data_IF_214935971625
#
_entry.id   IF_214935971625
#
_cell.length_a   1.000
_cell.length_b   1.000
_cell.length_c   1.000
_cell.angle_alpha   90.00
_cell.angle_beta   90.00
_cell.angle_gamma   90.00
#
_symmetry.space_group_name_H-M   'P 1'
#
loop_
_entity.id
_entity.type
_entity.pdbx_description
1 polymer ?
#
# COMPACT_ATOMS: atom_id res chain seq x y z
N UNK A 1 -27.33 -14.89 -59.17
CA UNK A 1 -28.49 -14.16 -57.99
C UNK A 1 -27.76 -14.89 -56.65
N UNK A 2 -27.42 -14.78 -55.79
CA UNK A 2 -27.42 -14.84 -54.41
C UNK A 2 -28.05 -16.04 -53.76
N UNK A 3 -27.63 -17.00 -52.59
CA UNK A 3 -26.65 -16.90 -51.67
C UNK A 3 -26.11 -18.71 -51.59
N UNK A 4 -25.40 -18.91 -51.83
CA UNK A 4 -24.33 -18.95 -50.19
C UNK A 4 -24.60 -19.72 -49.05
N UNK A 5 -24.58 -20.77 -48.85
CA UNK A 5 -24.60 -21.60 -47.62
C UNK A 5 -23.18 -22.23 -47.12
N UNK A 6 -23.07 -21.78 -46.32
CA UNK A 6 -21.62 -21.47 -46.09
C UNK A 6 -21.03 -22.74 -45.43
N UNK A 7 -20.03 -23.58 -45.58
CA UNK A 7 -19.18 -24.47 -44.90
C UNK A 7 -19.21 -24.22 -43.85
N UNK A 8 -18.89 -26.10 -42.82
CA UNK A 8 -18.50 -26.10 -41.69
C UNK A 8 -16.93 -26.18 -41.58
N UNK A 9 -16.86 -25.06 -40.22
CA UNK A 9 -15.45 -25.15 -40.21
C UNK A 9 -15.41 -24.89 -38.70
N UNK A 10 -14.83 -25.85 -37.83
CA UNK A 10 -14.05 -25.75 -36.74
C UNK A 10 -13.96 -25.38 -35.45
N UNK A 11 -14.25 -26.42 -34.56
CA UNK A 11 -14.17 -26.35 -32.89
C UNK A 11 -13.11 -25.19 -32.09
N UNK A 12 -13.42 -24.63 -31.20
CA UNK A 12 -12.53 -24.15 -30.15
C UNK A 12 -12.38 -22.88 -30.21
N UNK A 13 -13.29 -21.93 -29.17
CA UNK A 13 -12.54 -20.71 -28.07
C UNK A 13 -12.88 -20.65 -26.92
N UNK A 14 -12.32 -21.96 -26.34
CA UNK A 14 -12.67 -21.38 -24.71
C UNK A 14 -11.49 -20.52 -24.56
N UNK A 15 -12.09 -18.98 -24.31
CA UNK A 15 -11.33 -18.00 -23.82
C UNK A 15 -11.52 -17.95 -22.21
N UNK A 16 -10.18 -18.90 -22.09
CA UNK A 16 -9.73 -18.43 -20.62
C UNK A 16 -9.62 -17.05 -20.26
N UNK A 17 -9.96 -16.53 -19.54
CA UNK A 17 -10.16 -15.25 -18.96
C UNK A 17 -8.59 -15.53 -17.75
N UNK A 18 -7.70 -15.14 -17.62
CA UNK A 18 -6.30 -15.25 -16.83
C UNK A 18 -7.31 -14.78 -15.16
N UNK A 19 -7.35 -15.87 -14.93
CA UNK A 19 -7.47 -15.89 -12.88
C UNK A 19 -5.99 -15.87 -12.62
N UNK A 20 -4.86 -14.47 -12.49
CA UNK A 20 -3.96 -14.24 -12.14
C UNK A 20 -4.26 -14.83 -10.59
N UNK A 21 -4.14 -15.90 -10.17
CA UNK A 21 -3.54 -16.18 -9.08
C UNK A 21 -2.14 -16.14 -8.80
N UNK A 22 -1.99 -15.13 -7.54
CA UNK A 22 -0.48 -14.87 -6.82
C UNK A 22 -0.34 -15.46 -6.20
N UNK A 23 0.44 -16.25 -5.80
CA UNK A 23 0.44 -17.48 -4.71
C UNK A 23 1.56 -16.81 -3.60
N UNK A 24 0.96 -16.76 -2.40
CA UNK A 24 1.91 -16.45 -1.61
C UNK A 24 3.61 -16.31 -0.78
N UNK A 25 4.05 -16.71 -2.00
CA UNK A 25 5.60 -17.08 -1.60
C UNK A 25 6.67 -16.63 -3.03
N UNK A 26 6.12 -16.00 -4.44
CA UNK A 26 7.19 -15.37 -4.89
C UNK A 26 7.21 -14.01 -4.44
N UNK A 27 9.11 -13.76 -4.03
CA UNK A 27 9.84 -13.63 -5.16
C UNK A 27 11.29 -13.17 -4.17
N UNK A 28 12.01 -14.10 -4.31
CA UNK A 28 13.20 -13.62 -3.95
C UNK A 28 14.12 -12.22 -4.95
N UNK A 29 14.28 -10.92 -4.16
CA UNK A 29 13.86 -10.10 -5.03
C UNK A 29 15.18 -9.71 -5.89
N UNK A 30 15.71 -8.81 -6.54
CA UNK A 30 14.85 -7.25 -7.01
C UNK A 30 14.24 -6.88 -8.16
N UNK A 31 12.76 -7.10 -8.73
CA UNK A 31 12.49 -5.86 -9.80
C UNK A 31 10.98 -5.61 -9.34
N UNK A 32 10.27 -4.53 -8.68
CA UNK A 32 9.07 -4.34 -8.78
C UNK A 32 8.90 -3.61 -9.36
N UNK A 33 8.05 -3.97 -10.93
CA UNK A 33 7.29 -3.74 -11.62
C UNK A 33 6.38 -4.40 -11.43
N UNK A 34 5.08 -4.73 -10.88
CA UNK A 34 3.95 -4.95 -10.86
C UNK A 34 3.34 -4.19 -10.24
N UNK A 35 1.83 -4.38 -10.35
CA UNK A 35 0.76 -3.25 -9.89
C UNK A 35 0.34 -3.26 -8.09
N UNK A 36 1.14 -4.35 -7.67
CA UNK A 36 1.44 -4.21 -5.88
C UNK A 36 2.50 -2.95 -5.41
N UNK A 37 3.12 -2.77 -6.54
CA UNK A 37 4.22 -1.30 -6.04
C UNK A 37 3.62 -0.14 -5.32
N UNK A 38 2.85 0.34 -5.94
CA UNK A 38 1.79 1.41 -4.73
C UNK A 38 1.07 1.15 -3.65
N UNK A 39 1.14 -0.46 -3.06
CA UNK A 39 1.05 -0.90 -1.50
C UNK A 39 1.97 -1.02 -0.96
N UNK A 40 2.98 -1.47 -1.72
CA UNK A 40 4.11 -1.97 -0.76
C UNK A 40 5.37 -0.59 -0.76
N UNK A 41 6.05 -0.16 -2.12
CA UNK A 41 6.84 0.74 -2.00
C UNK A 41 6.36 1.95 -1.69
N UNK A 42 5.03 2.29 -2.59
CA UNK A 42 4.40 3.79 -2.33
C UNK A 42 3.96 3.44 -1.06
N UNK A 43 3.63 2.95 0.04
CA UNK A 43 3.37 2.82 1.14
C UNK A 43 4.54 3.46 2.11
N UNK A 44 5.65 2.10 1.89
CA UNK A 44 6.81 2.50 2.93
C UNK A 44 7.61 3.85 2.42
N UNK A 45 7.61 4.43 1.44
CA UNK A 45 7.49 5.72 0.95
C UNK A 45 7.35 7.12 1.58
N UNK A 46 5.44 6.75 1.48
CA UNK A 46 4.82 7.88 2.88
C UNK A 46 4.87 7.80 4.03
N UNK A 47 5.45 6.33 4.59
CA UNK A 47 5.96 6.36 5.82
C UNK A 47 6.84 6.95 6.08
N UNK A 48 8.03 6.64 5.60
CA UNK A 48 9.42 7.60 5.46
C UNK A 48 9.78 8.51 5.55
N UNK A 49 8.33 9.46 4.82
CA UNK A 49 8.22 10.98 4.96
C UNK A 49 7.62 11.25 6.12
N UNK A 50 6.62 10.54 6.97
CA UNK A 50 6.46 10.95 7.91
C UNK A 50 7.67 11.02 9.30
N UNK A 51 8.32 9.85 8.77
CA UNK A 51 9.79 9.60 9.64
C UNK A 51 10.20 10.93 9.63
N UNK A 52 10.93 10.84 8.35
CA UNK A 52 11.71 12.10 8.11
C UNK A 52 10.88 13.84 8.93
N UNK A 53 9.63 13.48 8.55
CA UNK A 53 9.44 15.08 9.15
C UNK A 53 8.82 14.80 11.04
N UNK A 54 8.93 14.06 11.14
CA UNK A 54 8.47 13.74 12.44
C UNK A 54 9.88 13.95 13.63
N UNK A 55 10.98 13.31 13.19
CA UNK A 55 12.29 13.64 13.71
C UNK A 55 12.60 12.95 14.90
N UNK A 56 11.54 12.24 15.92
CA UNK A 56 11.46 11.82 16.54
C UNK A 56 10.96 10.04 16.87
N UNK A 57 10.74 9.22 18.14
CA UNK A 57 10.22 8.18 18.47
C UNK A 57 8.89 8.73 18.65
N UNK A 58 7.65 8.12 17.87
CA UNK A 58 6.14 8.15 18.57
C UNK A 58 6.09 7.40 19.32
N UNK A 59 4.81 7.77 20.77
CA UNK A 59 4.86 6.61 21.09
C UNK A 59 3.15 6.23 20.72
N UNK A 60 2.28 6.85 19.65
CA UNK A 60 1.23 6.48 19.00
C UNK A 60 0.83 6.83 17.24
N UNK A 61 1.23 5.93 16.62
CA UNK A 61 0.66 6.04 15.25
C UNK A 61 -0.44 5.33 15.15
N UNK A 62 -1.01 6.14 14.02
CA UNK A 62 -2.69 6.14 13.41
C UNK A 62 -2.66 6.53 12.03
N UNK A 63 -3.05 5.18 11.20
CA UNK A 63 -3.08 5.26 9.76
C UNK A 63 -4.20 5.23 9.35
N UNK A 64 -4.98 6.19 9.12
CA UNK A 64 -6.23 6.24 7.98
C UNK A 64 -5.89 5.61 6.61
N UNK A 65 -6.77 5.10 6.33
CA UNK A 65 -7.05 4.85 4.93
C UNK A 65 -7.36 4.64 4.20
N UNK A 66 -7.97 5.15 2.88
CA UNK A 66 -8.81 5.68 1.96
C UNK A 66 -9.08 4.75 0.82
N UNK A 67 -10.55 4.45 0.44
CA UNK A 67 -10.38 3.47 -1.15
C UNK A 67 -9.66 2.69 -1.15
N UNK A 68 -8.52 2.64 -2.07
CA UNK A 68 -8.02 1.38 -2.49
C UNK A 68 -7.20 0.52 -1.55
N UNK A 69 -6.54 1.78 -0.61
CA UNK A 69 -5.51 1.16 0.31
C UNK A 69 -6.70 0.56 1.29
N UNK A 70 -8.11 1.66 1.18
CA UNK A 70 -8.98 1.08 2.99
C UNK A 70 -9.58 -0.38 2.56
N UNK A 71 -9.29 -1.15 1.71
CA UNK A 71 -10.01 -2.21 1.01
C UNK A 71 -9.12 -2.87 1.03
N UNK A 72 -8.12 -3.11 0.76
CA UNK A 72 -7.06 -3.98 0.15
C UNK A 72 -5.88 -4.24 0.93
N UNK A 73 -5.48 -3.40 2.07
CA UNK A 73 -4.03 -3.36 2.96
C UNK A 73 -3.90 -4.59 3.37
N UNK A 74 -4.61 -5.25 4.01
CA UNK A 74 -3.80 -6.76 4.56
C UNK A 74 -3.28 -7.46 3.66
N UNK A 75 -4.41 -7.57 2.74
CA UNK A 75 -3.87 -8.49 1.18
C UNK A 75 -2.72 -8.20 0.17
N UNK A 76 -2.25 -6.94 0.60
CA UNK A 76 -1.13 -6.14 -0.07
C UNK A 76 -0.01 -5.84 1.01
N UNK A 77 0.13 -5.91 2.42
CA UNK A 77 1.00 -5.88 3.46
C UNK A 77 0.99 -4.25 3.46
N UNK A 78 0.24 -3.88 3.13
CA UNK A 78 -0.04 -1.90 3.32
C UNK A 78 0.49 -1.59 4.44
N UNK A 79 0.02 -2.52 5.53
CA UNK A 79 0.27 -1.94 7.02
C UNK A 79 1.45 -1.80 7.40
N UNK A 80 2.06 -3.12 6.99
CA UNK A 80 3.81 -3.79 7.08
C UNK A 80 4.69 -2.62 6.30
N UNK A 81 4.57 -2.22 5.55
CA UNK A 81 5.09 -1.46 4.72
C UNK A 81 5.23 -0.16 5.41
N UNK A 82 3.56 0.41 5.42
CA UNK A 82 3.74 1.97 6.39
C UNK A 82 4.26 1.89 7.41
N UNK A 83 4.43 0.81 8.54
CA UNK A 83 4.68 1.05 9.40
C UNK A 83 6.30 0.50 9.79
N UNK A 84 6.86 0.24 8.23
CA UNK A 84 8.44 -0.19 8.17
C UNK A 84 8.79 1.16 7.56
N UNK A 85 8.48 2.08 6.96
CA UNK A 85 8.63 3.40 6.70
C UNK A 85 8.72 4.27 7.89
N UNK A 86 7.57 4.37 8.76
CA UNK A 86 7.73 5.56 9.80
C UNK A 86 8.86 4.86 10.87
N UNK A 87 8.88 3.36 10.90
CA UNK A 87 10.63 2.44 11.82
C UNK A 87 11.49 3.14 11.29
N UNK A 88 11.37 3.99 9.86
CA UNK A 88 12.77 4.22 8.78
C UNK A 88 13.43 2.69 8.41
N UNK A 89 12.88 2.01 8.07
CA UNK A 89 13.35 0.35 7.16
C UNK A 89 13.09 0.48 5.89
N UNK A 90 14.18 0.52 5.19
CA UNK A 90 14.26 0.08 3.73
C UNK A 90 13.29 -1.00 3.05
N UNK A 91 12.91 -0.66 1.86
CA UNK A 91 12.03 -1.81 1.17
C UNK A 91 12.59 -3.05 0.86
N UNK A 92 13.99 -2.73 1.02
CA UNK A 92 14.63 -4.29 1.19
C UNK A 92 15.13 -5.08 2.71
N UNK A 93 14.36 -4.48 3.46
CA UNK A 93 14.85 -4.41 4.85
C UNK A 93 13.83 -5.81 5.48
N UNK A 94 14.87 -6.93 5.65
CA UNK A 94 14.28 -7.96 6.40
C UNK A 94 13.08 -7.91 7.04
N UNK A 95 12.91 -6.80 8.13
CA UNK A 95 12.38 -6.74 9.49
C UNK A 95 11.05 -6.15 8.81
N UNK A 96 10.86 -5.46 7.63
CA UNK A 96 9.91 -4.97 7.14
C UNK A 96 8.20 -5.99 7.27
N UNK A 97 8.50 -7.45 7.01
CA UNK A 97 7.01 -8.05 7.60
C UNK A 97 6.53 -8.04 8.95
N UNK A 98 7.51 -7.67 9.99
CA UNK A 98 7.44 -7.85 11.14
C UNK A 98 7.27 -6.47 11.81
N UNK A 99 7.03 -5.35 10.76
CA UNK A 99 7.43 -3.84 11.08
C UNK A 99 6.50 -3.71 12.65
N UNK A 100 5.35 -4.00 11.97
CA UNK A 100 3.40 -3.94 13.43
C UNK A 100 3.93 -4.27 14.61
N UNK A 101 5.11 -5.83 14.71
CA UNK A 101 4.94 -6.71 16.04
C UNK A 101 6.48 -5.53 16.30
N UNK A 102 7.58 -5.54 15.82
CA UNK A 102 8.42 -4.59 16.02
C UNK A 102 8.10 -3.23 16.63
N UNK A 103 7.32 -2.08 16.29
CA UNK A 103 6.62 -0.98 16.95
C UNK A 103 6.04 -1.30 18.05
N UNK A 104 5.10 -2.05 18.01
CA UNK A 104 4.15 -2.77 19.37
C UNK A 104 5.19 -3.22 20.63
N UNK A 105 6.40 -3.63 20.08
CA UNK A 105 7.30 -4.52 21.28
C UNK A 105 8.09 -3.49 21.42
N UNK A 106 8.48 -2.20 20.64
CA UNK A 106 8.84 -0.71 21.66
C UNK A 106 8.00 -0.11 22.04
N UNK A 107 6.81 -0.55 22.07
CA UNK A 107 5.79 0.18 23.16
C UNK A 107 4.81 1.32 22.40
N UNK A 108 5.19 1.12 21.31
CA UNK A 108 3.91 2.06 19.95
C UNK A 108 2.60 1.43 19.59
N UNK A 109 1.83 2.21 20.04
CA UNK A 109 0.46 1.92 20.10
C UNK A 109 -0.10 2.09 18.27
N UNK A 110 -0.11 0.95 17.45
CA UNK A 110 -0.59 1.02 16.50
C UNK A 110 -1.86 0.56 16.41
N UNK A 111 -2.36 1.88 15.41
CA UNK A 111 -4.31 1.32 15.03
C UNK A 111 -3.83 1.66 13.46
N UNK A 112 -4.86 0.97 12.88
CA UNK A 112 -5.25 1.30 11.44
C UNK A 112 -6.71 1.37 11.21
N UNK A 113 -7.24 2.08 10.31
CA UNK A 113 -8.62 2.78 10.75
C UNK A 113 -8.59 3.00 8.63
N UNK A 114 -9.71 1.83 8.51
CA UNK A 114 -10.53 2.23 7.11
C UNK A 114 -11.51 3.34 7.15
N UNK A 115 -11.14 4.05 6.47
CA UNK A 115 -12.32 5.13 6.01
C UNK A 115 -13.04 4.90 5.12
N UNK A 116 -14.27 5.08 5.47
CA UNK A 116 -15.62 4.91 4.52
C UNK A 116 -15.78 6.20 3.69
N UNK A 117 -16.07 6.69 2.68
CA UNK A 117 -16.23 7.55 1.43
C UNK A 117 -14.65 7.59 0.91
N UNK A 118 -14.87 9.29 0.33
CA UNK A 118 -14.06 9.05 -1.20
C UNK A 118 -12.67 9.75 -0.35
N UNK A 119 -11.32 9.67 -0.46
CA UNK A 119 -10.22 10.18 -0.31
C UNK A 119 -10.31 11.72 -0.90
N UNK A 120 -9.96 12.42 1.11
CA UNK A 120 -10.18 13.63 0.78
C UNK A 120 -8.84 14.38 -0.51
N UNK A 121 -8.33 13.52 -1.08
CA UNK A 121 -7.83 14.30 -2.12
C UNK A 121 -7.65 13.43 -3.46
N UNK A 122 -9.15 13.01 -3.68
CA UNK A 122 -9.25 12.12 -4.80
C UNK A 122 -8.51 11.06 -5.42
N UNK A 123 -8.02 10.06 -4.68
CA UNK A 123 -7.02 9.46 -5.09
C UNK A 123 -7.28 8.13 -4.15
N UNK A 124 -7.35 6.69 -4.47
CA UNK A 124 -7.67 5.74 -4.13
C UNK A 124 -6.45 4.98 -3.10
N UNK A 125 -5.25 5.45 -3.54
CA UNK A 125 -4.21 4.98 -2.59
C UNK A 125 -3.91 6.11 -1.74
N UNK A 126 -4.76 6.44 -0.76
CA UNK A 126 -4.64 8.05 0.39
C UNK A 126 -4.26 7.21 1.78
N UNK A 127 -2.83 7.72 2.11
CA UNK A 127 -2.50 7.41 3.87
C UNK A 127 -2.68 8.56 4.39
N UNK A 128 -3.45 8.97 5.58
CA UNK A 128 -3.52 9.81 6.56
C UNK A 128 -2.55 9.22 7.74
N UNK A 129 -1.53 9.55 7.95
CA UNK A 129 -0.58 9.44 9.09
C UNK A 129 -0.90 10.31 10.38
N UNK A 130 -1.19 10.39 11.11
CA UNK A 130 -0.26 10.96 12.42
C UNK A 130 0.41 10.15 13.16
N UNK A 131 1.41 10.91 14.03
CA UNK A 131 2.43 10.53 14.97
C UNK A 131 2.37 11.57 16.19
N UNK A 132 2.14 10.60 17.00
CA UNK A 132 2.33 11.35 18.55
C UNK A 132 2.78 10.50 19.56
N UNK A 133 3.69 11.86 20.41
CA UNK A 133 4.21 11.45 21.53
C UNK A 133 3.95 12.64 22.84
N UNK A 134 4.23 12.15 23.84
CA UNK A 134 4.20 13.15 25.20
C UNK A 134 4.55 14.74 24.78
N UNK A 135 5.06 15.16 23.69
CA UNK A 135 5.60 16.55 23.55
C UNK A 135 5.02 17.08 22.06
N UNK A 136 4.70 16.33 20.99
CA UNK A 136 4.39 16.67 19.63
C UNK A 136 3.64 15.78 19.39
N UNK A 137 2.82 15.72 18.17
CA UNK A 137 2.19 15.51 17.13
C UNK A 137 2.55 16.02 15.82
N UNK A 138 2.22 14.92 14.63
CA UNK A 138 2.40 15.69 13.47
C UNK A 138 1.60 14.87 12.59
N UNK A 139 0.92 15.29 11.56
CA UNK A 139 0.22 14.35 10.14
C UNK A 139 0.58 14.58 9.46
N UNK A 140 0.84 13.52 8.59
CA UNK A 140 0.79 13.61 7.26
C UNK A 140 -0.60 13.15 5.94
N UNK A 141 -0.84 13.70 4.95
CA UNK A 141 -1.20 12.71 3.85
C UNK A 141 -0.43 13.04 2.81
N UNK A 142 -0.37 11.25 2.29
CA UNK A 142 0.28 11.10 1.02
C UNK A 142 -0.45 9.92 0.73
N UNK A 143 -0.56 10.06 -0.94
CA UNK A 143 -0.79 9.59 -2.09
C UNK A 143 0.26 8.27 -2.48
N UNK A 144 -0.09 7.54 -2.77
CA UNK A 144 1.09 6.77 -3.61
C UNK A 144 0.42 6.50 -4.91
N UNK A 145 0.80 7.16 -6.48
CA UNK A 145 0.92 7.22 -7.62
C UNK A 145 1.62 6.18 -8.59
N UNK A 146 1.95 5.25 -8.04
CA UNK A 146 2.51 4.26 -8.61
C UNK A 146 3.83 4.19 -8.95
N UNK A 147 4.48 3.19 -9.34
CA UNK A 147 5.98 2.75 -9.30
C UNK A 147 7.05 3.59 -8.13
N UNK A 148 6.26 3.49 -7.00
CA UNK A 148 7.15 3.68 -5.72
C UNK A 148 6.98 5.12 -5.39
N UNK A 149 6.06 6.28 -6.33
CA UNK A 149 6.48 7.22 -5.96
C UNK A 149 5.15 7.92 -5.64
N UNK A 150 5.22 8.93 -4.50
CA UNK A 150 4.13 9.42 -3.53
C UNK A 150 3.92 10.92 -3.93
N UNK A 151 3.14 10.85 -3.61
CA UNK A 151 3.14 13.08 -3.08
C UNK A 151 1.99 13.22 -2.13
N UNK A 152 2.95 14.34 -1.12
CA UNK A 152 2.82 14.46 -0.18
C UNK A 152 1.30 15.65 0.01
N UNK A 153 -0.03 15.52 0.48
CA UNK A 153 -0.38 16.86 0.24
C UNK A 153 -0.98 17.38 1.30
N UNK A 154 -0.71 17.04 2.73
CA UNK A 154 -0.45 17.73 3.92
C UNK A 154 0.49 17.33 4.64
N UNK A 155 0.97 18.62 5.42
CA UNK A 155 1.74 18.29 6.82
C UNK A 155 1.39 19.43 7.69
N UNK A 156 1.36 19.05 9.11
CA UNK A 156 0.63 20.04 10.14
C UNK A 156 2.01 19.40 11.57
#
# INVERSE_FOLDING_TARGET
>A
MERSGASMSQEAKIQAKNTSYSSCFDVIGPVMVGPSSSHTAGAINIGAAAQKIYRDRPTEIIVRYYESFAETHLGHGTDFATIAGVLGFSYDDHRVPNSVDIARNQGMKVQFIEMEGPSPYNHPNTADITLINDHKTARLVGISVGGGKVELRLIE
#
